data_IF_674749406459
#
_entry.id   IF_674749406459
#
_cell.length_a   1.000
_cell.length_b   1.000
_cell.length_c   1.000
_cell.angle_alpha   90.00
_cell.angle_beta   90.00
_cell.angle_gamma   90.00
#
_symmetry.space_group_name_H-M   'P 1'
#
loop_
_entity.id
_entity.type
_entity.pdbx_description
1 polymer ?
#
# COMPACT_ATOMS: atom_id res chain seq x y z
N UNK A 1 11.07 12.71 0.48
CA UNK A 1 10.43 11.29 -0.61
C UNK A 1 9.23 10.80 -0.23
N UNK A 2 8.37 10.53 -1.44
CA UNK A 2 7.48 9.91 -1.30
C UNK A 2 6.98 8.27 -1.80
N UNK A 3 6.85 7.37 -0.99
CA UNK A 3 6.86 5.80 -1.67
C UNK A 3 5.75 5.02 -1.38
N UNK A 4 5.86 4.48 -2.77
CA UNK A 4 4.42 3.23 -3.12
C UNK A 4 5.40 2.14 -2.78
N UNK A 5 5.02 1.26 -1.46
CA UNK A 5 5.49 -0.12 -1.29
C UNK A 5 4.11 -1.03 -1.55
N UNK A 6 4.61 -1.61 -2.59
CA UNK A 6 4.04 -2.87 -3.00
C UNK A 6 4.28 -4.28 -2.56
N UNK A 7 3.15 -5.12 -2.22
CA UNK A 7 3.80 -6.73 -1.47
C UNK A 7 2.79 -7.49 -2.08
N UNK A 8 3.02 -8.13 -3.46
CA UNK A 8 2.10 -9.58 -4.00
C UNK A 8 2.60 -10.50 -2.74
N UNK A 9 3.20 -10.82 -2.08
CA UNK A 9 2.66 -11.76 -1.31
C UNK A 9 4.24 -12.45 -1.19
N UNK A 10 4.23 -13.51 -0.21
CA UNK A 10 5.50 -14.58 -0.33
C UNK A 10 5.07 -16.12 -0.96
N UNK A 11 3.72 -16.68 -0.93
CA UNK A 11 3.40 -18.02 -1.06
C UNK A 11 3.07 -17.96 -1.94
N UNK A 12 2.49 -16.84 -2.93
CA UNK A 12 1.39 -17.29 -4.45
C UNK A 12 1.96 -16.54 -5.13
N UNK A 13 2.29 -16.24 -6.15
CA UNK A 13 3.01 -15.57 -7.56
C UNK A 13 2.03 -14.66 -7.86
N UNK A 14 1.22 -13.17 -7.68
CA UNK A 14 0.53 -12.42 -8.33
C UNK A 14 1.32 -11.71 -9.52
N UNK A 15 1.64 -12.15 -10.93
CA UNK A 15 1.82 -11.72 -11.59
C UNK A 15 1.08 -10.54 -12.28
N UNK A 16 -0.13 -10.71 -12.26
CA UNK A 16 -0.80 -9.94 -12.93
C UNK A 16 -1.17 -8.50 -12.17
N UNK A 17 -1.10 -8.40 -10.61
CA UNK A 17 -0.31 -7.28 -9.61
C UNK A 17 0.69 -6.95 -10.23
N UNK A 18 1.38 -7.50 -10.17
CA UNK A 18 3.01 -7.39 -10.48
C UNK A 18 3.14 -6.29 -12.21
N UNK A 19 2.36 -7.22 -13.33
CA UNK A 19 2.69 -6.28 -14.34
C UNK A 19 1.38 -5.38 -14.14
N UNK A 20 0.97 -4.56 -13.30
CA UNK A 20 0.08 -3.76 -13.43
C UNK A 20 0.64 -2.63 -12.52
N UNK A 21 1.46 -3.28 -11.93
CA UNK A 21 2.43 -1.42 -11.02
C UNK A 21 3.03 -1.23 -11.65
N UNK A 22 3.44 -1.99 -12.63
CA UNK A 22 4.90 -2.01 -13.28
C UNK A 22 4.27 -1.25 -15.04
N UNK A 23 3.31 -1.00 -15.24
CA UNK A 23 2.68 -0.27 -16.52
C UNK A 23 2.84 0.76 -16.76
N UNK A 24 3.26 1.58 -17.56
CA UNK A 24 3.14 3.09 -17.76
C UNK A 24 1.68 4.22 -17.40
N UNK A 25 1.12 3.78 -16.60
CA UNK A 25 -0.42 4.24 -16.71
C UNK A 25 -0.39 4.12 -15.26
N UNK A 26 -0.26 3.32 -14.29
CA UNK A 26 -0.18 3.09 -12.63
C UNK A 26 1.69 4.15 -12.35
N UNK A 27 2.36 4.26 -13.38
CA UNK A 27 3.81 5.29 -13.14
C UNK A 27 3.40 6.16 -12.81
N UNK A 28 2.36 7.02 -14.34
CA UNK A 28 1.69 7.97 -14.45
C UNK A 28 1.19 8.28 -13.11
N UNK A 29 -0.23 7.27 -12.96
CA UNK A 29 -0.63 7.82 -11.82
C UNK A 29 0.07 7.92 -10.33
N UNK A 30 1.08 7.72 -10.13
CA UNK A 30 2.47 7.55 -9.23
C UNK A 30 2.76 8.90 -9.33
N UNK A 31 3.22 9.47 -10.28
CA UNK A 31 4.05 10.83 -10.47
C UNK A 31 2.57 11.49 -10.28
N UNK A 32 1.78 11.61 -10.93
CA UNK A 32 0.07 12.97 -10.71
C UNK A 32 0.19 12.75 -8.87
N UNK A 33 0.64 12.20 -8.14
CA UNK A 33 0.33 11.90 -7.23
C UNK A 33 1.13 12.02 -6.05
N UNK A 34 2.14 12.69 -6.55
CA UNK A 34 3.83 13.19 -6.36
C UNK A 34 4.44 12.24 -5.55
N UNK A 35 4.22 10.69 -5.98
CA UNK A 35 5.33 9.96 -5.81
C UNK A 35 6.57 9.84 -5.94
N UNK A 36 7.69 9.67 -5.63
CA UNK A 36 9.02 9.28 -6.33
C UNK A 36 9.60 8.02 -6.64
N UNK A 37 9.10 7.25 -5.60
CA UNK A 37 9.94 5.69 -5.62
C UNK A 37 8.71 5.00 -5.57
N UNK A 38 9.10 3.98 -5.68
CA UNK A 38 7.95 2.27 -6.22
C UNK A 38 8.85 1.15 -5.94
N UNK A 39 8.82 0.83 -4.04
CA UNK A 39 9.62 -0.38 -3.55
C UNK A 39 8.56 -2.11 -4.02
N UNK A 40 9.12 -2.86 -4.94
CA UNK A 40 7.81 -3.67 -4.85
C UNK A 40 8.41 -5.11 -4.99
N UNK A 41 7.93 -5.42 -3.55
CA UNK A 41 8.33 -6.71 -2.96
C UNK A 41 7.43 -8.05 -4.19
N UNK A 42 8.22 -8.82 -5.10
CA UNK A 42 7.50 -9.38 -6.32
C UNK A 42 7.28 -10.79 -5.43
N UNK A 43 7.79 -11.47 -5.15
CA UNK A 43 7.82 -12.77 -4.14
C UNK A 43 8.87 -13.89 -5.07
N UNK A 44 8.94 -14.65 -4.45
CA UNK A 44 9.43 -15.58 -4.83
C UNK A 44 9.39 -15.97 -6.51
N UNK A 45 10.62 -16.15 -7.50
CA UNK A 45 10.24 -16.75 -8.92
C UNK A 45 10.23 -16.24 -10.12
N UNK A 46 9.92 -14.82 -9.29
CA UNK A 46 9.63 -13.58 -10.27
C UNK A 46 10.37 -12.49 -10.56
N UNK A 47 11.01 -12.88 -9.89
CA UNK A 47 12.68 -12.06 -10.68
C UNK A 47 13.05 -11.62 -11.71
N UNK A 48 12.76 -12.92 -12.87
CA UNK A 48 13.03 -12.77 -14.20
C UNK A 48 12.02 -11.90 -14.69
N UNK A 49 10.33 -12.35 -14.21
CA UNK A 49 9.58 -10.85 -14.78
C UNK A 49 9.81 -10.11 -14.73
N UNK A 50 9.87 -9.85 -13.00
CA UNK A 50 10.30 -8.24 -12.50
C UNK A 50 11.25 -7.53 -13.46
N UNK A 51 12.52 -7.87 -13.91
CA UNK A 51 13.77 -7.65 -15.02
C UNK A 51 13.20 -7.21 -16.34
N UNK A 52 12.14 -7.96 -17.04
CA UNK A 52 11.65 -7.77 -18.37
C UNK A 52 10.87 -6.65 -18.16
N UNK A 53 9.91 -6.80 -16.91
CA UNK A 53 8.97 -5.56 -16.86
C UNK A 53 9.84 -3.96 -16.84
N UNK A 54 10.84 -4.14 -16.07
CA UNK A 54 11.81 -2.87 -15.71
C UNK A 54 12.62 -2.85 -16.97
N UNK A 55 13.20 -3.32 -17.90
CA UNK A 55 13.20 -3.63 -19.41
C UNK A 55 12.37 -2.60 -20.34
N UNK A 56 11.30 -2.35 -19.98
CA UNK A 56 10.40 -1.70 -20.86
C UNK A 56 10.29 -0.23 -20.83
N UNK A 57 10.72 0.06 -19.57
CA UNK A 57 10.62 1.35 -18.59
C UNK A 57 12.27 1.40 -17.95
N UNK A 58 13.51 1.75 -18.95
CA UNK A 58 14.82 1.63 -18.09
C UNK A 58 14.18 3.21 -17.30
N UNK A 59 15.65 3.36 -16.38
CA UNK A 59 15.97 4.64 -15.99
C UNK A 59 15.91 5.60 -16.21
N UNK A 60 15.23 7.02 -16.44
CA UNK A 60 15.22 8.32 -17.13
C UNK A 60 14.33 7.91 -18.39
N UNK A 61 13.74 6.58 -18.27
CA UNK A 61 12.92 7.10 -19.71
C UNK A 61 11.43 7.99 -19.59
N UNK A 62 10.81 8.29 -20.63
CA UNK A 62 9.50 8.72 -20.56
C UNK A 62 8.31 8.18 -19.77
N UNK A 63 8.33 6.76 -20.21
CA UNK A 63 7.43 6.09 -19.73
C UNK A 63 7.43 5.46 -18.16
N UNK A 64 8.89 5.83 -17.30
CA UNK A 64 8.50 5.78 -16.01
C UNK A 64 8.56 7.12 -15.47
N UNK A 65 7.75 8.32 -15.77
CA UNK A 65 7.45 9.15 -14.97
C UNK A 65 8.25 9.82 -14.30
N UNK A 66 9.60 9.64 -14.38
CA UNK A 66 10.67 10.10 -13.49
C UNK A 66 10.37 9.41 -11.87
N UNK A 67 10.10 7.58 -11.79
CA UNK A 67 9.86 7.14 -10.43
C UNK A 67 11.05 6.60 -10.17
N UNK A 68 11.54 6.27 -9.44
CA UNK A 68 12.47 5.84 -9.11
C UNK A 68 11.88 4.49 -8.43
N UNK A 69 12.62 3.20 -9.41
CA UNK A 69 11.66 1.68 -8.85
C UNK A 69 12.96 0.52 -8.14
N UNK A 70 12.55 -0.15 -7.27
CA UNK A 70 13.42 -0.99 -6.74
C UNK A 70 12.20 -2.33 -6.53
N UNK A 71 12.94 -3.78 -6.05
CA UNK A 71 12.39 -4.13 -6.06
C UNK A 71 13.37 -5.60 -5.12
N UNK A 72 12.73 -6.21 -4.44
CA UNK A 72 13.34 -7.52 -3.90
C UNK A 72 11.91 -8.98 -3.82
N UNK A 73 12.58 -9.80 -3.77
CA UNK A 73 11.83 -11.41 -4.02
C UNK A 73 11.17 -11.78 -1.73
N UNK A 74 11.70 -12.23 -0.95
CA UNK A 74 11.36 -12.13 -0.12
C UNK A 74 12.28 -11.88 1.21
N UNK A 75 11.84 -11.23 2.06
CA UNK A 75 12.57 -11.09 3.56
C UNK A 75 12.14 -11.88 4.59
N UNK A 76 13.08 -12.45 5.30
CA UNK A 76 13.21 -13.51 6.19
C UNK A 76 12.59 -12.68 7.87
N UNK A 77 12.90 -11.55 7.43
CA UNK A 77 13.08 -10.41 8.55
C UNK A 77 11.41 -9.70 8.96
N UNK A 78 10.76 -10.52 7.92
CA UNK A 78 9.34 -9.32 7.81
C UNK A 78 9.47 -8.62 6.85
N UNK A 79 8.29 -7.59 7.06
CA UNK A 79 8.19 -6.80 6.19
C UNK A 79 8.29 -4.61 6.88
N UNK A 80 8.21 -5.06 7.94
CA UNK A 80 7.92 -3.95 8.98
C UNK A 80 9.51 -2.84 8.64
N UNK A 81 10.33 -3.35 8.40
CA UNK A 81 11.12 -2.29 7.64
C UNK A 81 10.79 -1.38 6.80
N UNK A 82 10.69 -2.57 5.39
CA UNK A 82 9.80 -1.70 4.25
C UNK A 82 8.75 -1.31 4.07
N UNK A 83 7.93 -1.68 4.98
CA UNK A 83 6.24 -0.54 5.45
C UNK A 83 6.74 0.61 6.04
N UNK A 84 7.28 0.16 6.67
CA UNK A 84 7.52 2.28 7.67
C UNK A 84 8.50 2.79 6.75
N UNK A 85 9.12 2.74 5.42
CA UNK A 85 9.59 3.60 4.86
C UNK A 85 8.97 4.10 4.35
N UNK A 86 7.18 3.60 3.92
CA UNK A 86 5.98 4.62 3.57
C UNK A 86 5.51 5.40 5.19
N UNK A 87 5.98 5.45 6.34
CA UNK A 87 5.56 5.96 6.93
C UNK A 87 6.26 7.66 6.91
N UNK A 88 5.49 8.62 7.03
CA UNK A 88 6.14 10.12 7.54
C UNK A 88 7.19 10.02 8.46
N UNK A 89 8.43 10.46 8.06
CA UNK A 89 8.90 11.03 8.74
C UNK A 89 9.81 12.01 8.37
N UNK A 90 9.60 13.31 9.02
CA UNK A 90 10.19 14.44 8.74
C UNK A 90 11.86 15.07 8.86
N UNK A 91 12.09 14.08 9.91
CA UNK A 91 13.74 13.78 9.90
C UNK A 91 14.37 13.46 8.91
N UNK A 92 13.62 12.66 8.62
CA UNK A 92 14.51 11.48 7.41
C UNK A 92 13.96 12.02 5.86
N UNK A 93 13.51 13.66 5.58
CA UNK A 93 12.80 13.67 4.89
C UNK A 93 11.67 12.61 3.75
N UNK A 94 10.98 12.32 4.95
CA UNK A 94 9.75 11.35 4.41
C UNK A 94 8.34 11.87 4.21
N UNK A 95 7.73 11.97 3.20
CA UNK A 95 6.47 12.80 3.15
C UNK A 95 4.90 12.10 3.34
N UNK A 96 5.47 10.70 3.68
CA UNK A 96 4.25 9.80 4.00
C UNK A 96 4.04 9.00 2.58
N UNK A 97 3.87 7.93 2.58
CA UNK A 97 3.57 7.08 1.29
C UNK A 97 2.53 6.16 1.29
N UNK A 98 2.44 5.36 0.78
CA UNK A 98 1.61 4.21 0.35
C UNK A 98 1.74 2.69 0.48
N UNK A 99 1.29 1.98 1.04
CA UNK A 99 1.08 0.59 0.87
C UNK A 99 0.20 0.22 -0.12
N UNK A 100 0.43 -0.78 -0.89
CA UNK A 100 -0.44 -1.75 -1.44
C UNK A 100 -0.24 -2.88 -1.13
N UNK A 101 -1.05 -4.23 -0.68
CA UNK A 101 -1.21 -5.50 -0.19
C UNK A 101 -2.37 -6.28 -0.98
N UNK A 102 -1.65 -7.57 -2.19
CA UNK A 102 -2.74 -8.68 -2.06
C UNK A 102 -3.19 -8.75 -1.32
N UNK A 103 -3.97 -8.53 -0.16
CA UNK A 103 -4.75 -9.28 0.71
C UNK A 103 -4.83 -10.02 1.99
N UNK A 104 -2.87 -10.26 2.42
CA UNK A 104 -2.38 -10.75 2.79
C UNK A 104 -2.96 -10.09 4.30
N UNK A 105 -3.70 -10.96 5.17
CA UNK A 105 -3.99 -10.70 6.63
C UNK A 105 -3.26 -10.36 7.26
N UNK A 106 -2.41 -10.64 7.60
CA UNK A 106 -1.09 -10.40 8.51
C UNK A 106 -0.76 -8.91 8.12
N UNK A 107 -0.22 -8.63 6.47
CA UNK A 107 0.36 -7.60 5.66
C UNK A 107 -0.67 -6.55 6.15
N UNK A 108 -1.98 -6.46 6.12
CA UNK A 108 -3.17 -5.83 6.38
C UNK A 108 -3.09 -4.99 7.98
N UNK A 109 -2.89 -5.81 8.81
CA UNK A 109 -3.09 -5.31 10.41
C UNK A 109 -1.69 -4.65 10.60
N UNK A 110 -0.60 -5.14 9.78
CA UNK A 110 0.80 -4.32 10.06
C UNK A 110 0.95 -2.64 9.44
N UNK A 111 0.33 -2.78 8.37
CA UNK A 111 -0.05 -1.72 7.81
C UNK A 111 -0.87 -0.81 8.47
N UNK A 112 -2.09 -0.80 8.83
CA UNK A 112 -3.33 -0.30 9.44
C UNK A 112 -2.41 0.22 10.92
N UNK A 113 -1.60 -0.57 11.24
CA UNK A 113 -1.06 -0.35 12.77
C UNK A 113 -0.03 0.81 12.29
N UNK A 114 0.85 1.30 11.19
CA UNK A 114 1.52 2.11 11.18
C UNK A 114 0.70 3.72 10.79
N UNK A 115 -0.70 3.83 10.87
CA UNK A 115 -1.51 4.78 10.04
C UNK A 115 -0.72 5.02 8.47
N UNK A 116 -0.45 4.23 7.71
CA UNK A 116 -0.17 4.74 6.37
C UNK A 116 -1.36 4.32 5.45
N UNK A 117 -1.80 4.82 4.57
CA UNK A 117 -2.62 4.68 4.16
C UNK A 117 -2.32 2.93 2.63
N UNK A 118 -3.79 2.55 2.83
CA UNK A 118 -3.39 1.09 2.78
C UNK A 118 -4.61 0.96 1.30
N UNK A 119 -4.35 0.35 0.16
CA UNK A 119 -4.52 -0.48 -0.97
C UNK A 119 -4.77 -1.65 -0.53
N UNK A 120 -6.12 -2.59 -0.60
CA UNK A 120 -6.07 -3.81 -0.64
C UNK A 120 -6.26 -4.59 -2.76
N UNK A 121 -5.35 -5.22 -2.60
CA UNK A 121 -5.45 -5.71 -4.11
C UNK A 121 -6.11 -7.21 -3.49
N UNK A 122 -6.89 -8.05 -3.78
CA UNK A 122 -7.37 -9.30 -3.36
C UNK A 122 -7.02 -10.33 -4.70
N UNK A 123 -6.32 -11.66 -4.60
CA UNK A 123 -5.76 -12.07 -5.67
C UNK A 123 -7.20 -12.69 -5.98
N UNK A 124 -8.03 -12.66 -7.25
CA UNK A 124 -8.87 -13.16 -7.62
C UNK A 124 -8.60 -14.65 -8.41
N UNK A 125 -7.68 -15.01 -8.40
CA UNK A 125 -6.84 -16.16 -9.29
C UNK A 125 -6.84 -17.48 -8.47
N UNK A 126 -6.90 -17.28 -6.82
CA UNK A 126 -7.02 -17.81 -5.73
C UNK A 126 -7.93 -18.40 -5.50
N UNK A 127 -8.65 -19.19 -5.33
CA UNK A 127 -10.07 -19.84 -4.94
C UNK A 127 -10.64 -19.01 -3.28
N UNK A 128 -9.30 -18.63 -2.87
CA UNK A 128 -10.37 -17.87 -1.28
C UNK A 128 -11.11 -16.65 -1.89
N UNK A 129 -12.76 -16.35 -1.88
CA UNK A 129 -13.14 -15.58 -1.74
C UNK A 129 -13.08 -14.52 -0.40
N UNK A 130 -12.18 -15.51 0.83
CA UNK A 130 -12.41 -14.72 2.05
C UNK A 130 -11.19 -13.38 1.75
N UNK A 131 -10.84 -13.07 0.69
CA UNK A 131 -9.85 -12.05 0.76
C UNK A 131 -10.39 -11.29 0.13
N UNK A 132 -11.59 -11.19 -1.06
CA UNK A 132 -12.54 -10.05 -0.97
C UNK A 132 -13.66 -9.44 -0.21
N UNK A 133 -14.14 -10.58 0.30
CA UNK A 133 -14.73 -10.10 1.55
C UNK A 133 -14.20 -9.20 2.94
N UNK A 134 -12.55 -9.40 2.99
CA UNK A 134 -11.96 -9.09 4.23
C UNK A 134 -11.71 -7.43 3.48
N UNK A 135 -11.66 -7.60 2.40
CA UNK A 135 -11.33 -6.08 1.77
C UNK A 135 -12.40 -5.21 1.58
N UNK A 136 -13.13 -5.54 1.20
CA UNK A 136 -14.62 -5.26 1.13
C UNK A 136 -15.41 -4.44 2.65
N UNK A 137 -14.87 -5.19 3.71
CA UNK A 137 -15.32 -4.94 4.93
C UNK A 137 -14.78 -4.04 5.10
N UNK A 138 -13.34 -4.39 5.01
CA UNK A 138 -12.31 -3.39 5.41
C UNK A 138 -12.65 -1.62 4.97
N UNK A 139 -12.90 -1.57 3.87
CA UNK A 139 -13.05 -0.94 2.62
C UNK A 139 -14.56 0.29 3.09
N UNK A 140 -15.34 -0.73 3.62
CA UNK A 140 -16.71 -0.14 4.23
C UNK A 140 -16.61 0.66 5.82
N UNK A 141 -16.04 -0.13 6.87
CA UNK A 141 -15.47 0.57 7.72
C UNK A 141 -14.50 2.16 7.40
N UNK A 142 -14.31 2.12 6.22
CA UNK A 142 -13.09 3.41 5.68
C UNK A 142 -11.66 3.04 5.98
N UNK A 143 -11.44 1.96 6.46
CA UNK A 143 -10.32 1.45 6.82
C UNK A 143 -9.04 1.49 5.61
N UNK A 144 -9.61 1.22 4.41
CA UNK A 144 -8.62 0.60 3.92
C UNK A 144 -9.45 1.05 2.07
N UNK A 145 -8.96 1.33 1.15
CA UNK A 145 -9.03 0.90 -0.76
C UNK A 145 -9.38 0.36 -0.93
N UNK A 146 -10.14 -0.63 -1.51
CA UNK A 146 -10.39 -1.80 -2.06
C UNK A 146 -9.74 -1.39 -3.83
N UNK A 147 -9.41 -2.73 -4.45
CA UNK A 147 -9.13 -2.36 -5.58
C UNK A 147 -9.07 -3.65 -6.32
N UNK A 148 -9.57 -4.00 -7.81
CA UNK A 148 -8.80 -5.19 -8.38
C UNK A 148 -7.42 -4.33 -9.21
N UNK A 149 -6.49 -5.28 -9.49
CA UNK A 149 -5.85 -5.30 -10.06
C UNK A 149 -5.82 -4.32 -11.52
N UNK A 150 -6.23 -4.40 -12.17
CA UNK A 150 -6.84 -3.99 -13.23
C UNK A 150 -6.80 -2.65 -12.98
N UNK A 151 -7.49 -1.78 -11.98
CA UNK A 151 -7.90 -0.65 -11.68
C UNK A 151 -6.74 0.09 -10.60
N UNK A 152 -5.44 -1.33 -10.21
CA UNK A 152 -4.80 -0.41 -9.17
C UNK A 152 -4.28 1.23 -9.09
N UNK A 153 -4.17 1.74 -10.21
CA UNK A 153 -3.63 3.08 -10.78
C UNK A 153 -4.69 4.12 -10.24
N UNK A 154 -6.07 3.91 -10.63
CA UNK A 154 -7.48 4.51 -9.91
C UNK A 154 -6.91 5.03 -8.01
N UNK A 155 -6.32 3.46 -7.79
CA UNK A 155 -6.62 3.05 -6.48
C UNK A 155 -5.79 4.55 -5.45
N UNK A 156 -4.60 4.95 -6.27
CA UNK A 156 -3.92 5.65 -5.84
C UNK A 156 -4.08 6.86 -5.50
N UNK A 157 -5.30 7.75 -6.53
CA UNK A 157 -5.91 8.70 -6.23
C UNK A 157 -7.18 8.39 -4.87
N UNK A 158 -7.40 7.37 -4.83
CA UNK A 158 -8.47 7.26 -3.79
C UNK A 158 -7.58 6.92 -2.60
N UNK A 159 -5.95 6.76 -2.31
CA UNK A 159 -5.78 6.61 -1.48
C UNK A 159 -5.16 7.67 -1.03
N UNK A 160 -4.96 8.73 -1.35
CA UNK A 160 -5.01 10.30 -1.66
C UNK A 160 -5.81 10.77 -0.75
N UNK A 161 -7.11 10.72 -1.17
CA UNK A 161 -8.14 11.13 -0.36
C UNK A 161 -8.60 10.12 0.80
N UNK A 162 -7.96 9.52 1.15
CA UNK A 162 -8.20 8.27 2.04
C UNK A 162 -7.12 8.63 3.28
N UNK A 163 -5.69 9.53 2.76
CA UNK A 163 -4.95 9.93 3.65
C UNK A 163 -5.61 11.33 4.33
N UNK A 164 -6.02 12.19 3.83
CA UNK A 164 -6.52 13.50 4.00
C UNK A 164 -7.23 13.40 4.99
N UNK A 165 -8.16 12.19 5.03
CA UNK A 165 -9.36 11.42 5.93
C UNK A 165 -8.48 11.04 7.16
N UNK A 166 -7.53 10.08 6.95
CA UNK A 166 -6.35 9.94 8.25
C UNK A 166 -5.85 11.01 8.57
N UNK A 167 -5.51 12.23 8.26
CA UNK A 167 -5.12 13.04 8.65
C UNK A 167 -6.16 14.29 9.46
N UNK A 168 -6.81 14.14 8.78
CA UNK A 168 -8.30 15.06 9.62
C UNK A 168 -9.08 14.39 10.70
N UNK A 169 -8.16 13.50 11.37
CA UNK A 169 -8.37 12.72 12.24
C UNK A 169 -7.38 12.85 13.55
N UNK A 170 -8.27 13.37 14.82
CA UNK A 170 -9.25 13.54 15.33
C UNK A 170 -9.81 15.04 14.96
N UNK A 171 -11.03 15.39 14.77
CA UNK A 171 -11.87 16.71 14.86
C UNK A 171 -11.44 17.66 15.57
N UNK A 172 -11.42 18.96 14.15
CA UNK A 172 -11.23 20.02 15.64
C UNK A 172 -11.93 20.54 16.71
N UNK A 173 -11.41 20.54 18.06
CA UNK A 173 -11.92 19.82 18.95
C UNK A 173 -13.44 21.43 19.10
N UNK A 174 -14.19 21.07 18.87
CA UNK A 174 -15.70 21.59 18.78
C UNK A 174 -16.10 21.59 20.44
N UNK A 175 -16.09 22.62 21.94
CA UNK A 175 -16.05 22.54 23.04
C UNK A 175 -17.35 22.00 23.04
N UNK A 176 -17.55 20.25 23.41
CA UNK A 176 -18.92 20.08 23.83
C UNK A 176 -19.06 18.34 23.18
N UNK A 177 -18.24 18.15 22.05
CA UNK A 177 -18.32 16.64 22.07
C UNK A 177 -17.50 15.28 22.58
N UNK A 178 -18.22 14.59 23.14
CA UNK A 178 -17.36 13.23 23.50
C UNK A 178 -16.44 12.57 22.53
N UNK A 179 -15.21 12.44 23.04
CA UNK A 179 -13.96 11.97 23.03
C UNK A 179 -14.46 10.75 22.28
N UNK A 180 -14.35 10.55 20.45
CA UNK A 180 -14.17 9.37 19.70
C UNK A 180 -12.51 9.53 19.81
N UNK A 181 -12.58 7.53 19.75
CA UNK A 181 -10.67 6.85 19.80
C UNK A 181 -10.35 6.97 18.66
N UNK A 182 -9.02 7.26 19.22
CA UNK A 182 -8.40 7.19 18.02
C UNK A 182 -8.27 5.79 17.09
N UNK A 183 -7.71 5.41 16.05
CA UNK A 183 -7.70 4.63 15.49
C UNK A 183 -6.72 3.51 16.06
N UNK A 184 -5.60 3.65 16.65
CA UNK A 184 -4.70 3.01 17.66
C UNK A 184 -5.29 2.80 18.88
N UNK A 185 -6.26 3.58 19.18
CA UNK A 185 -7.20 3.50 20.57
C UNK A 185 -8.16 1.99 20.31
N UNK A 186 -8.79 1.87 18.31
CA UNK A 186 -9.87 1.25 18.79
C UNK A 186 -8.74 0.15 18.44
N UNK A 187 -7.90 0.10 17.69
CA UNK A 187 -6.88 -1.20 17.67
C UNK A 187 -6.67 -1.96 19.11
N UNK A 188 -5.61 -0.93 19.91
CA UNK A 188 -5.26 -1.45 21.43
C UNK A 188 -6.44 -1.99 22.01
N UNK A 189 -8.02 -1.18 22.20
CA UNK A 189 -8.89 -1.83 23.11
C UNK A 189 -9.66 -3.32 22.06
N UNK A 190 -9.78 -3.07 20.88
CA UNK A 190 -10.37 -4.11 20.70
C UNK A 190 -9.83 -5.32 20.07
N UNK A 191 -8.45 -5.27 19.88
CA UNK A 191 -7.50 -6.30 19.31
C UNK A 191 -6.68 -6.90 20.68
N UNK A 192 -6.79 -6.31 21.65
CA UNK A 192 -6.20 -6.39 23.13
C UNK A 192 -4.54 -6.84 23.19
N UNK A 193 -4.04 -5.40 22.46
CA UNK A 193 -2.42 -5.52 21.88
C UNK A 193 -1.93 -4.69 23.53
N UNK A 194 -1.46 -5.22 24.36
CA UNK A 194 -0.32 -4.54 25.25
C UNK A 194 0.70 -4.23 24.81
N UNK A 195 1.27 -3.41 24.72
CA UNK A 195 2.93 -2.80 24.29
C UNK A 195 3.93 -3.40 25.06
#
# INVERSE_FOLDING_TARGET
MKLCFVTVGATASFHLLLRAVLDEKFLAALHEADYTHLLVQYGKDSQTLFQELLSKYPPGSPGRHGIEIDGFDFNNAGLDGEMRLAQASPSEGRDGGLIISHAGSGTILDALRLGVPLVVVPNTTLKDNHQVELARELQKQGYVVASEYQYVFVAVEHAEKLRTRMLAWPPVNGAGQKRHRTLDQVMSDELGFLD
#
